data_IF_631481144255
#
_entry.id   IF_631481144255
#
_cell.length_a   1.000
_cell.length_b   1.000
_cell.length_c   1.000
_cell.angle_alpha   90.00
_cell.angle_beta   90.00
_cell.angle_gamma   90.00
#
_symmetry.space_group_name_H-M   'P 1'
#
loop_
_entity.id
_entity.type
_entity.pdbx_description
1 polymer ?
#
# COMPACT_ATOMS: atom_id res chain seq x y z
N UNK A 1 2.48 -6.98 -26.54
CA UNK A 1 2.77 -7.61 -25.29
C UNK A 1 1.58 -7.11 -24.46
N UNK A 2 1.06 -7.77 -23.87
CA UNK A 2 -0.19 -7.79 -23.13
C UNK A 2 0.16 -7.34 -21.57
N UNK A 3 0.85 -5.85 -21.21
CA UNK A 3 1.62 -5.66 -19.85
C UNK A 3 0.06 -5.42 -18.93
N UNK A 4 0.11 -6.94 -17.83
CA UNK A 4 -0.94 -6.80 -17.27
C UNK A 4 -1.36 -5.47 -16.47
N UNK A 5 -2.76 -4.80 -16.27
CA UNK A 5 -2.91 -3.86 -15.73
C UNK A 5 -1.62 -2.74 -14.09
N UNK A 6 -1.80 -4.47 -13.63
CA UNK A 6 -0.74 -4.30 -12.72
C UNK A 6 0.27 -3.62 -12.52
N UNK A 7 1.31 -4.33 -13.67
CA UNK A 7 2.21 -4.01 -14.06
C UNK A 7 2.56 -2.79 -14.56
N UNK A 8 1.22 -2.12 -15.47
CA UNK A 8 1.61 -0.82 -15.78
C UNK A 8 1.35 0.61 -14.80
N UNK A 9 0.82 0.52 -13.54
CA UNK A 9 0.77 0.75 -12.69
C UNK A 9 2.07 0.86 -11.24
N UNK A 10 2.59 0.11 -11.60
CA UNK A 10 3.54 -0.02 -10.59
C UNK A 10 4.81 0.21 -11.40
N UNK A 11 5.06 0.48 -12.83
CA UNK A 11 6.09 1.01 -13.59
C UNK A 11 5.82 2.76 -13.59
N UNK A 12 4.55 3.26 -12.56
CA UNK A 12 4.57 5.10 -12.57
C UNK A 12 5.82 5.62 -11.55
N UNK A 13 6.05 6.92 -11.95
CA UNK A 13 6.92 7.64 -11.15
C UNK A 13 6.49 8.59 -10.38
N UNK A 14 6.97 8.66 -9.42
CA UNK A 14 6.55 9.52 -8.16
C UNK A 14 7.34 11.14 -8.39
N UNK A 15 6.99 12.16 -8.24
CA UNK A 15 8.10 13.41 -8.17
C UNK A 15 7.47 13.80 -6.78
N UNK A 16 8.42 14.83 -6.10
CA UNK A 16 8.53 15.40 -5.03
C UNK A 16 7.00 16.24 -5.05
N UNK A 17 7.11 16.91 -5.95
CA UNK A 17 5.87 17.83 -6.33
C UNK A 17 4.20 16.75 -6.08
N UNK A 18 4.11 15.23 -6.47
CA UNK A 18 3.52 14.28 -6.25
C UNK A 18 3.13 14.07 -4.92
N UNK A 19 4.24 14.14 -4.18
CA UNK A 19 4.46 13.41 -2.87
C UNK A 19 4.13 14.96 -2.17
N UNK A 20 4.63 16.02 -2.14
CA UNK A 20 3.84 17.11 -1.64
C UNK A 20 2.44 17.36 -1.70
N UNK A 21 1.87 17.44 -2.52
CA UNK A 21 0.52 17.56 -3.18
C UNK A 21 -0.49 16.37 -2.17
N UNK A 22 -0.05 15.09 -1.68
CA UNK A 22 -0.62 13.89 -1.34
C UNK A 22 -0.32 14.69 0.70
N UNK A 23 0.23 15.94 1.14
CA UNK A 23 0.20 16.18 2.45
C UNK A 23 0.84 15.39 3.47
N UNK A 24 1.89 15.40 2.88
CA UNK A 24 2.78 13.76 4.05
C UNK A 24 3.33 14.75 5.22
N UNK A 25 3.26 14.29 6.45
CA UNK A 25 3.69 14.04 7.95
C UNK A 25 4.99 15.08 7.60
N UNK A 26 5.83 14.67 6.75
CA UNK A 26 6.91 15.59 6.88
C UNK A 26 6.88 16.86 6.11
N UNK A 27 7.87 17.62 6.33
CA UNK A 27 8.16 19.25 5.98
C UNK A 27 8.97 18.86 4.40
N UNK A 28 8.38 20.01 3.40
CA UNK A 28 9.06 20.17 2.14
C UNK A 28 10.08 20.30 1.99
N UNK A 29 10.99 20.63 3.19
CA UNK A 29 12.45 20.68 3.39
C UNK A 29 13.04 19.34 3.40
N UNK A 30 12.29 18.48 4.34
CA UNK A 30 13.05 17.04 4.55
C UNK A 30 12.78 16.41 3.11
N UNK A 31 11.52 16.08 2.37
CA UNK A 31 10.79 15.62 1.21
C UNK A 31 12.07 15.92 0.08
N UNK A 32 12.66 17.05 -0.05
CA UNK A 32 13.44 17.88 -0.94
C UNK A 32 14.93 17.05 -0.68
N UNK A 33 15.26 17.36 1.23
CA UNK A 33 16.42 16.45 1.13
C UNK A 33 16.08 14.46 0.81
N UNK A 34 15.42 14.36 0.90
CA UNK A 34 15.59 12.82 1.05
C UNK A 34 15.94 12.85 -0.71
N UNK A 35 15.28 13.90 -1.69
CA UNK A 35 15.26 13.52 -3.02
C UNK A 35 16.48 13.80 -3.55
N UNK A 36 17.26 14.75 -2.58
CA UNK A 36 18.55 14.95 -3.74
C UNK A 36 18.46 15.64 -4.53
N UNK A 37 18.76 15.04 -5.71
CA UNK A 37 19.00 15.45 -7.52
C UNK A 37 18.66 14.54 -8.03
N UNK A 38 17.59 13.80 -7.45
CA UNK A 38 16.74 13.27 -8.19
C UNK A 38 15.37 13.53 -8.36
N UNK A 39 14.36 13.86 -9.21
CA UNK A 39 12.98 14.32 -9.76
C UNK A 39 11.82 13.45 -9.33
N UNK A 40 12.24 12.01 -10.12
CA UNK A 40 11.05 11.04 -10.20
C UNK A 40 11.61 9.61 -8.99
N UNK A 41 10.93 8.90 -8.89
CA UNK A 41 10.89 7.59 -8.52
C UNK A 41 10.25 6.43 -8.95
N UNK A 42 10.60 5.01 -9.21
CA UNK A 42 9.52 4.54 -9.14
C UNK A 42 9.01 3.51 -7.74
N UNK A 43 8.16 2.74 -7.60
CA UNK A 43 8.03 2.73 -6.35
C UNK A 43 8.99 1.66 -5.90
N UNK A 44 9.49 0.28 -6.37
CA UNK A 44 10.85 -0.37 -6.21
C UNK A 44 12.12 0.50 -5.48
N UNK A 45 11.73 1.75 -6.12
CA UNK A 45 13.39 2.20 -6.05
C UNK A 45 13.11 3.45 -5.04
N UNK A 46 11.91 3.98 -4.08
CA UNK A 46 11.45 3.73 -3.27
C UNK A 46 11.54 3.20 -2.10
N UNK A 47 11.01 1.80 -2.37
CA UNK A 47 11.48 0.36 -1.43
C UNK A 47 12.80 0.61 -1.33
N UNK A 48 13.28 0.83 -1.97
CA UNK A 48 14.85 0.85 -2.07
C UNK A 48 15.38 1.57 -1.12
N UNK A 49 14.99 2.32 -0.67
CA UNK A 49 15.44 3.77 0.02
C UNK A 49 15.79 3.54 1.64
N UNK A 50 16.83 2.58 1.76
CA UNK A 50 17.39 2.13 3.10
C UNK A 50 17.56 2.86 4.14
N UNK A 51 17.79 4.58 3.82
CA UNK A 51 17.89 5.79 4.72
C UNK A 51 16.89 6.13 5.17
N UNK A 52 15.77 5.77 4.59
CA UNK A 52 14.40 6.08 4.92
C UNK A 52 13.66 5.24 5.58
N UNK A 53 13.06 5.40 6.55
CA UNK A 53 12.05 4.59 7.60
C UNK A 53 11.02 3.62 6.67
N UNK A 54 10.91 2.56 7.59
CA UNK A 54 9.87 1.66 6.50
C UNK A 54 8.61 2.41 6.61
N UNK A 55 7.69 2.58 7.41
CA UNK A 55 6.47 3.32 7.61
C UNK A 55 6.42 4.24 6.57
N UNK A 56 7.38 5.27 6.24
CA UNK A 56 7.81 6.36 5.28
C UNK A 56 7.33 5.71 3.82
N UNK A 57 8.53 4.82 3.58
CA UNK A 57 8.74 4.35 2.35
C UNK A 57 7.05 3.51 1.83
N UNK A 58 6.63 2.50 2.69
CA UNK A 58 5.23 2.17 3.16
C UNK A 58 4.06 3.24 2.30
N UNK A 59 4.29 4.29 3.15
CA UNK A 59 3.20 5.21 3.25
C UNK A 59 3.06 5.73 1.63
N UNK A 60 4.52 6.23 0.61
CA UNK A 60 3.89 6.17 -0.33
C UNK A 60 3.76 5.55 -1.64
N UNK A 61 4.68 4.16 -1.01
CA UNK A 61 3.91 2.90 -2.23
C UNK A 61 2.58 2.85 -1.97
N UNK A 62 1.76 2.30 -0.72
CA UNK A 62 0.45 1.88 -0.37
C UNK A 62 -0.31 2.82 -0.99
N UNK A 63 -0.66 3.66 -2.29
CA UNK A 63 -1.13 4.36 -2.70
C UNK A 63 -2.13 3.86 -4.03
N UNK A 64 -3.45 4.37 -4.06
CA UNK A 64 -4.30 3.92 -5.64
C UNK A 64 -3.29 4.80 -6.76
N UNK A 65 -2.64 5.58 -6.92
CA UNK A 65 -1.97 5.93 -7.83
C UNK A 65 -0.62 5.15 -8.25
N UNK A 66 -0.41 4.27 -7.33
CA UNK A 66 0.92 3.33 -7.61
C UNK A 66 0.46 1.67 -7.44
N UNK A 67 -0.52 1.35 -7.13
CA UNK A 67 -1.33 0.47 -6.87
C UNK A 67 -2.80 0.07 -7.19
N UNK A 68 -3.52 -0.56 -7.58
CA UNK A 68 -4.55 -0.15 -7.79
C UNK A 68 -5.34 -0.73 -7.06
N UNK A 69 -7.02 0.36 -6.71
CA UNK A 69 -7.57 0.00 -4.86
C UNK A 69 -7.86 -1.58 -4.63
N UNK A 70 -8.36 -2.36 -5.99
CA UNK A 70 -8.82 -3.76 -5.63
C UNK A 70 -7.32 -4.61 -4.98
N UNK A 71 -6.55 -4.17 -5.99
CA UNK A 71 -5.10 -5.09 -5.19
C UNK A 71 -4.27 -4.12 -3.98
N UNK A 72 -4.57 -2.98 -3.85
CA UNK A 72 -4.13 -2.19 -2.20
C UNK A 72 -5.31 -3.33 -1.31
N UNK A 73 -6.30 -3.40 -1.13
CA UNK A 73 -7.23 -4.22 -0.50
C UNK A 73 -6.72 -5.73 -0.24
N UNK A 74 -6.64 -6.64 -1.33
CA UNK A 74 -6.09 -7.31 -1.13
C UNK A 74 -4.74 -7.88 -0.19
N UNK A 75 -3.99 -6.59 -0.90
CA UNK A 75 -2.95 -6.93 -0.08
C UNK A 75 -3.42 -6.25 1.48
N UNK A 76 -3.52 -5.37 1.65
CA UNK A 76 -4.52 -5.44 3.09
C UNK A 76 -4.89 -6.64 3.97
N UNK A 77 -5.63 -7.34 3.31
CA UNK A 77 -6.18 -8.65 3.67
C UNK A 77 -5.04 -9.87 4.17
N UNK A 78 -4.15 -10.08 3.24
CA UNK A 78 -2.82 -10.62 3.16
C UNK A 78 -1.83 -10.63 4.57
N UNK A 79 -1.70 -9.04 4.73
CA UNK A 79 -0.98 -8.65 5.52
C UNK A 79 -2.00 -9.15 6.97
N UNK A 80 -2.87 -8.48 7.25
CA UNK A 80 -3.80 -8.82 8.31
C UNK A 80 -4.09 -10.52 8.60
N UNK A 81 -4.61 -11.14 7.88
CA UNK A 81 -4.27 -12.29 7.91
C UNK A 81 -2.63 -13.10 8.32
N UNK A 82 -1.54 -12.84 7.66
CA UNK A 82 -0.30 -12.87 8.24
C UNK A 82 0.10 -13.06 9.78
N UNK A 83 -0.87 -11.65 10.16
CA UNK A 83 -0.67 -10.92 11.65
C UNK A 83 -1.19 -11.27 12.67
N UNK A 84 -2.32 -11.71 11.84
CA UNK A 84 -3.66 -12.44 13.04
C UNK A 84 -3.06 -13.56 13.86
N UNK A 85 -2.14 -14.34 13.34
CA UNK A 85 -1.35 -15.21 14.55
C UNK A 85 -0.73 -14.41 16.07
N UNK A 86 -0.26 -13.81 15.55
CA UNK A 86 1.05 -12.51 16.42
C UNK A 86 0.38 -11.55 16.99
N UNK A 87 -1.32 -11.55 16.59
CA UNK A 87 -2.09 -10.78 17.48
C UNK A 87 -3.07 -11.19 18.08
N UNK A 88 -3.53 -12.74 17.86
CA UNK A 88 -4.61 -13.52 18.52
C UNK A 88 -4.50 -13.63 20.17
N UNK A 89 -3.11 -13.33 20.36
CA UNK A 89 -3.24 -13.17 22.25
C UNK A 89 -3.29 -11.87 22.94
N UNK A 90 -3.12 -10.66 21.92
CA UNK A 90 -3.41 -9.18 22.42
C UNK A 90 -4.84 -9.31 21.58
N UNK A 91 -5.79 -9.38 20.69
CA UNK A 91 -6.79 -9.05 20.41
C UNK A 91 -8.01 -9.63 21.88
N UNK A 92 -9.24 -8.73 22.26
CA UNK A 92 -10.20 -9.72 23.03
C UNK A 92 -10.60 -10.05 22.22
N UNK A 93 -11.16 -11.21 22.57
CA UNK A 93 -12.10 -12.00 22.41
C UNK A 93 -13.48 -11.65 21.45
N UNK A 94 -13.77 -10.84 20.91
CA UNK A 94 -14.53 -9.88 20.52
C UNK A 94 -14.13 -10.07 18.63
N UNK A 95 -13.02 -9.61 19.07
CA UNK A 95 -12.60 -9.12 17.53
C UNK A 95 -12.18 -10.18 16.50
N UNK A 96 -12.08 -11.47 16.86
CA UNK A 96 -11.75 -12.85 16.05
C UNK A 96 -13.12 -13.10 14.89
N UNK A 97 -13.98 -12.62 15.62
CA UNK A 97 -15.87 -12.68 15.16
C UNK A 97 -15.91 -11.69 14.13
N UNK A 98 -15.34 -10.85 14.28
CA UNK A 98 -15.19 -8.94 13.30
C UNK A 98 -14.32 -9.46 12.06
N UNK A 99 -13.19 -10.06 12.32
CA UNK A 99 -12.35 -10.49 11.03
C UNK A 99 -13.06 -11.57 10.52
N UNK A 100 -13.84 -12.16 11.08
CA UNK A 100 -14.26 -13.64 10.26
C UNK A 100 -15.29 -13.02 9.47
N UNK A 101 -16.29 -11.95 9.83
CA UNK A 101 -17.46 -11.70 9.29
C UNK A 101 -17.05 -10.80 8.10
N UNK A 102 -15.55 -9.89 8.13
CA UNK A 102 -15.38 -9.33 7.00
C UNK A 102 -14.27 -9.88 5.99
N UNK A 103 -13.78 -11.56 6.34
CA UNK A 103 -13.78 -12.12 5.39
C UNK A 103 -14.97 -12.47 4.36
N UNK A 104 -16.20 -12.77 5.35
CA UNK A 104 -17.10 -13.60 4.72
C UNK A 104 -17.68 -12.53 3.71
N UNK A 105 -17.71 -11.12 4.07
CA UNK A 105 -18.09 -10.32 2.91
C UNK A 105 -17.18 -10.31 1.80
N UNK A 106 -16.02 -9.96 2.18
CA UNK A 106 -14.69 -9.63 0.96
C UNK A 106 -14.65 -11.21 0.35
N UNK A 107 -15.18 -12.95 0.52
CA UNK A 107 -14.98 -13.42 -0.25
C UNK A 107 -16.26 -13.37 -1.62
N UNK A 108 -17.57 -12.89 -0.49
CA UNK A 108 -18.65 -12.44 -1.37
C UNK A 108 -18.48 -11.89 -2.83
N UNK A 109 -17.59 -10.05 -2.53
CA UNK A 109 -17.87 -9.54 -3.11
C UNK A 109 -16.44 -9.67 -4.27
N UNK A 110 -15.63 -10.69 -3.97
CA UNK A 110 -14.57 -11.15 -5.02
C UNK A 110 -15.14 -11.85 -5.85
N UNK A 111 -16.20 -12.50 -5.30
CA UNK A 111 -17.29 -13.39 -6.35
C UNK A 111 -18.04 -12.79 -7.32
N UNK A 112 -18.63 -11.81 -6.88
CA UNK A 112 -19.57 -11.06 -7.26
C UNK A 112 -18.70 -10.06 -8.82
N UNK A 113 -17.17 -10.02 -8.28
CA UNK A 113 -16.56 -9.17 -9.63
C UNK A 113 -15.64 -10.33 -10.26
N UNK A 114 -15.82 -11.28 -9.82
CA UNK A 114 -15.20 -12.59 -11.04
C UNK A 114 -16.25 -13.27 -11.76
N UNK A 115 -17.42 -13.09 -11.83
CA UNK A 115 -18.59 -13.47 -12.20
C UNK A 115 -19.62 -12.93 -12.86
N UNK A 116 -18.84 -11.09 -12.89
CA UNK A 116 -19.76 -10.26 -13.94
C UNK A 116 -18.99 -9.76 -15.31
#
# INVERSE_FOLDING_TARGET
>A
MNINPIDRKMAATVTVDDLLSWKPCHSEAKIRDIAGNKQEWTAMEILALEHVLPEDRLWVVLRPELIDEPVLHELACRFAERMLPAWAAELAPGYAALFAAERQWQVECVRELLMG
#
